data_IF_340570450374
#
_entry.id   IF_340570450374
#
_cell.length_a   1.000
_cell.length_b   1.000
_cell.length_c   1.000
_cell.angle_alpha   90.00
_cell.angle_beta   90.00
_cell.angle_gamma   90.00
#
_symmetry.space_group_name_H-M   'P 1'
#
loop_
_entity.id
_entity.type
_entity.pdbx_description
1 polymer ?
#
# COMPACT_ATOMS: atom_id res chain seq x y z
N UNK A 1 -10.25 -10.48 23.69
CA UNK A 1 -10.90 -11.55 22.20
C UNK A 1 -9.43 -11.38 21.30
N UNK A 2 -9.29 -9.61 20.85
CA UNK A 2 -8.49 -9.60 19.48
C UNK A 2 -6.93 -9.92 20.76
N UNK A 3 -6.09 -9.72 21.41
CA UNK A 3 -5.47 -9.63 22.62
C UNK A 3 -4.71 -11.51 22.57
N UNK A 4 -6.37 -12.02 22.75
CA UNK A 4 -6.04 -13.69 22.74
C UNK A 4 -5.47 -14.45 22.02
N UNK A 5 -5.78 -13.85 20.87
CA UNK A 5 -5.71 -14.55 19.47
C UNK A 5 -4.40 -13.96 18.98
N UNK A 6 -3.99 -12.82 18.85
CA UNK A 6 -2.46 -12.35 18.70
C UNK A 6 -1.63 -13.31 19.42
N UNK A 7 -1.59 -13.41 20.66
CA UNK A 7 -0.83 -13.74 22.09
C UNK A 7 -0.25 -15.31 21.28
N UNK A 8 -1.75 -16.29 21.37
CA UNK A 8 -2.26 -17.31 20.22
C UNK A 8 -0.77 -17.74 19.54
N UNK A 9 -1.27 -16.66 18.04
CA UNK A 9 -0.53 -16.84 17.21
C UNK A 9 1.22 -16.78 17.42
N UNK A 10 1.41 -15.91 18.34
CA UNK A 10 2.85 -15.17 18.39
C UNK A 10 3.29 -16.72 19.27
N UNK A 11 2.65 -16.95 19.74
CA UNK A 11 3.18 -18.82 20.59
C UNK A 11 3.89 -19.86 19.91
N UNK A 12 3.09 -19.24 18.71
CA UNK A 12 3.63 -20.24 16.94
C UNK A 12 4.47 -19.60 16.26
N UNK A 13 5.34 -18.81 16.16
CA UNK A 13 5.86 -17.68 15.82
C UNK A 13 5.22 -17.58 14.85
N UNK A 14 4.00 -17.37 14.73
CA UNK A 14 3.11 -16.42 13.26
C UNK A 14 2.61 -14.94 13.58
N UNK A 15 3.31 -14.70 12.75
CA UNK A 15 3.38 -12.76 12.94
C UNK A 15 2.04 -12.22 12.08
N UNK A 16 1.24 -11.19 13.11
CA UNK A 16 -0.02 -10.88 12.46
C UNK A 16 0.52 -9.66 11.68
N UNK A 17 0.51 -9.48 10.71
CA UNK A 17 0.32 -8.54 9.74
C UNK A 17 -0.80 -7.08 9.77
N UNK A 18 -0.61 -6.12 10.24
CA UNK A 18 -2.13 -5.62 9.79
C UNK A 18 -1.88 -4.61 8.75
N UNK A 19 -3.23 -3.45 8.45
CA UNK A 19 -2.99 -2.61 7.62
C UNK A 19 -3.74 -1.31 7.95
N UNK A 20 -3.11 -0.23 7.80
CA UNK A 20 -3.62 0.93 8.12
C UNK A 20 -3.86 2.30 7.13
N UNK A 21 -5.00 2.41 6.75
CA UNK A 21 -5.50 3.58 5.80
C UNK A 21 -4.70 4.75 6.40
N UNK A 22 -3.76 5.60 5.05
CA UNK A 22 -3.09 6.90 5.48
C UNK A 22 -4.03 7.75 6.00
N UNK A 23 -5.03 7.95 5.05
CA UNK A 23 -6.56 8.89 5.83
C UNK A 23 -7.75 8.22 6.99
N UNK A 24 -7.89 9.16 7.26
CA UNK A 24 -9.10 8.93 8.62
C UNK A 24 -10.33 9.48 7.46
N UNK A 25 -11.92 8.46 7.35
CA UNK A 25 -13.09 9.35 7.63
C UNK A 25 -13.22 10.85 7.81
N UNK A 26 -13.70 11.88 7.51
CA UNK A 26 -14.22 13.12 7.36
C UNK A 26 -14.81 13.23 8.72
N UNK A 27 -16.12 11.91 9.01
CA UNK A 27 -16.95 11.30 9.97
C UNK A 27 -16.68 10.68 10.69
N UNK A 28 -15.70 11.02 11.23
CA UNK A 28 -14.94 10.05 12.35
C UNK A 28 -14.68 10.68 13.99
N UNK A 29 -14.07 9.85 14.35
CA UNK A 29 -13.84 10.42 16.37
C UNK A 29 -12.75 10.93 15.91
N UNK A 30 -11.85 10.61 15.36
CA UNK A 30 -10.19 11.13 14.65
C UNK A 30 -10.13 12.74 14.83
N UNK A 31 -11.18 12.95 13.66
CA UNK A 31 -11.58 14.19 12.90
C UNK A 31 -12.37 15.05 13.71
N UNK A 32 -13.23 14.42 14.86
CA UNK A 32 -14.06 15.40 15.68
C UNK A 32 -12.83 15.50 16.87
N UNK A 33 -12.68 14.71 17.26
CA UNK A 33 -11.74 15.20 18.78
C UNK A 33 -10.02 15.97 18.63
N UNK A 34 -9.55 15.75 17.05
CA UNK A 34 -8.33 16.22 16.48
C UNK A 34 -8.17 17.16 15.55
N UNK A 35 -9.61 18.23 15.62
CA UNK A 35 -9.71 18.95 14.33
C UNK A 35 -8.51 19.98 13.77
N UNK A 36 -7.71 20.44 15.00
CA UNK A 36 -6.88 21.13 14.52
C UNK A 36 -5.67 19.95 13.80
N UNK A 37 -5.52 18.92 13.37
CA UNK A 37 -5.00 18.44 12.74
C UNK A 37 -4.86 17.93 11.74
N UNK A 38 -6.34 18.39 10.88
CA UNK A 38 -6.85 18.41 9.68
C UNK A 38 -6.92 19.46 8.62
N UNK A 39 -6.90 19.75 7.49
CA UNK A 39 -7.40 21.10 7.24
C UNK A 39 -8.95 21.66 6.50
N UNK A 40 -9.03 22.38 7.93
CA UNK A 40 -10.46 22.19 7.89
C UNK A 40 -10.57 23.68 8.06
N UNK A 41 -12.30 24.33 7.77
CA UNK A 41 -12.37 25.22 8.10
C UNK A 41 -12.80 25.88 9.36
N UNK A 42 -13.41 26.81 9.59
CA UNK A 42 -13.44 27.60 10.99
C UNK A 42 -14.99 27.09 11.10
N UNK A 43 -15.94 26.32 10.37
CA UNK A 43 -17.20 25.26 10.83
C UNK A 43 -16.98 23.42 10.66
N UNK A 44 -15.92 23.52 10.51
CA UNK A 44 -15.27 22.13 10.58
C UNK A 44 -15.28 21.61 9.57
N UNK A 45 -15.42 21.86 8.37
CA UNK A 45 -15.32 21.50 7.01
C UNK A 45 -14.53 21.11 6.52
N UNK A 46 -14.30 20.45 5.23
CA UNK A 46 -12.87 20.07 4.63
C UNK A 46 -12.55 21.35 3.88
N UNK A 47 -11.26 22.02 3.58
CA UNK A 47 -10.91 22.63 2.74
C UNK A 47 -10.06 22.54 1.37
N UNK A 48 -9.95 21.46 1.65
CA UNK A 48 -9.60 19.93 0.65
C UNK A 48 -9.52 18.54 0.93
N UNK A 49 -9.99 17.96 -0.29
CA UNK A 49 -9.76 16.35 0.27
C UNK A 49 -8.97 15.75 -0.84
N UNK A 50 -8.67 14.28 0.02
CA UNK A 50 -7.76 13.29 -0.23
C UNK A 50 -8.10 12.75 -1.88
N UNK A 51 -7.46 12.60 -2.75
CA UNK A 51 -7.47 11.40 -3.78
C UNK A 51 -5.96 11.19 -4.68
N UNK A 52 -6.16 10.78 -6.23
CA UNK A 52 -5.01 10.48 -6.89
C UNK A 52 -5.52 11.07 -8.06
N UNK A 53 -4.46 11.92 -8.69
CA UNK A 53 -4.50 11.99 -9.85
C UNK A 53 -5.11 11.30 -11.58
N UNK A 54 -5.62 12.10 -12.36
CA UNK A 54 -5.41 10.61 -13.38
C UNK A 54 -4.90 9.95 -13.84
N UNK A 55 -4.50 9.17 -13.93
CA UNK A 55 -3.12 8.04 -15.02
C UNK A 55 -4.36 7.08 -15.48
N UNK A 56 -2.90 6.67 -16.42
CA UNK A 56 -3.70 5.70 -17.60
C UNK A 56 -4.82 4.50 -16.97
N UNK A 57 -4.72 4.67 -15.52
CA UNK A 57 -6.65 3.48 -15.21
C UNK A 57 -6.90 4.31 -14.83
N UNK A 58 -7.28 5.50 -14.99
CA UNK A 58 -8.29 6.64 -14.42
C UNK A 58 -8.20 8.16 -15.15
N UNK A 59 -8.84 7.81 -16.09
CA UNK A 59 -9.06 9.49 -17.09
C UNK A 59 -9.55 10.63 -15.98
N UNK A 60 -9.81 10.46 -15.40
CA UNK A 60 -10.64 11.96 -13.59
C UNK A 60 -10.05 11.26 -12.96
N UNK A 61 -8.88 10.66 -12.84
CA UNK A 61 -8.07 10.18 -11.01
C UNK A 61 -9.23 9.30 -10.19
N UNK A 62 -8.56 9.49 -9.16
CA UNK A 62 -9.85 9.49 -7.98
C UNK A 62 -10.25 10.17 -6.94
N UNK A 63 -11.38 10.69 -6.77
CA UNK A 63 -12.03 11.86 -5.38
C UNK A 63 -12.10 10.49 -4.17
N UNK A 64 -11.12 10.48 -3.29
CA UNK A 64 -11.77 9.53 -1.69
C UNK A 64 -12.31 10.31 -1.08
N UNK A 65 -12.53 11.93 -0.97
CA UNK A 65 -13.23 12.28 -0.25
C UNK A 65 -12.66 12.42 1.45
N UNK A 66 -11.99 11.75 2.03
CA UNK A 66 -11.11 11.89 3.37
C UNK A 66 -10.41 13.45 3.32
N UNK A 67 -10.79 14.42 4.44
CA UNK A 67 -10.04 15.20 4.93
C UNK A 67 -8.08 14.76 5.15
N UNK A 68 -7.60 15.93 4.22
CA UNK A 68 -5.99 15.84 4.18
C UNK A 68 -5.51 17.21 5.96
N UNK A 69 -4.36 15.96 5.83
CA UNK A 69 -3.65 16.72 7.26
C UNK A 69 -3.09 17.95 6.94
N UNK A 70 -3.06 18.66 8.09
CA UNK A 70 -2.16 19.64 8.60
C UNK A 70 -1.06 19.55 9.36
N UNK A 71 0.04 19.20 7.98
CA UNK A 71 1.00 18.82 8.62
C UNK A 71 1.94 19.52 9.16
N UNK A 72 1.75 21.27 8.84
CA UNK A 72 2.93 22.28 10.09
C UNK A 72 2.11 21.82 11.31
N UNK A 73 0.66 21.98 11.74
CA UNK A 73 0.25 21.18 12.72
C UNK A 73 0.91 20.24 13.80
N UNK A 74 0.81 19.48 13.01
CA UNK A 74 1.21 17.55 13.09
C UNK A 74 2.63 18.33 13.62
N UNK A 75 3.49 19.02 12.74
CA UNK A 75 4.88 18.54 12.99
C UNK A 75 5.10 19.19 14.47
N UNK A 76 4.74 20.77 14.71
CA UNK A 76 4.85 21.53 15.67
C UNK A 76 4.51 20.32 17.05
N UNK A 77 3.67 19.80 16.70
CA UNK A 77 3.38 18.69 18.08
C UNK A 77 4.18 17.22 18.14
N UNK A 78 5.47 17.44 17.06
CA UNK A 78 6.17 16.27 16.92
C UNK A 78 5.52 15.03 16.24
N UNK A 79 4.61 15.37 15.56
CA UNK A 79 3.57 14.07 15.33
C UNK A 79 3.10 13.11 16.35
N UNK A 80 2.86 13.59 17.49
CA UNK A 80 2.28 12.67 18.55
C UNK A 80 1.23 12.00 17.95
N UNK A 81 0.23 12.28 17.62
CA UNK A 81 -1.03 11.96 16.73
C UNK A 81 -0.56 10.95 15.67
N UNK A 82 0.15 10.96 14.96
CA UNK A 82 0.57 9.53 14.59
C UNK A 82 0.77 8.45 15.00
N UNK A 83 1.95 9.09 15.55
CA UNK A 83 2.99 8.23 16.51
C UNK A 83 2.08 7.56 17.92
N UNK A 84 0.99 7.84 18.44
CA UNK A 84 -0.12 7.50 19.26
C UNK A 84 -0.97 6.03 18.01
N UNK A 85 -1.39 6.47 16.96
CA UNK A 85 -2.21 5.79 15.99
C UNK A 85 -1.17 4.89 15.44
N UNK A 86 0.32 4.65 15.36
CA UNK A 86 0.64 3.84 14.78
C UNK A 86 1.45 2.73 16.02
N UNK A 87 1.16 3.67 17.25
CA UNK A 87 1.56 2.68 18.39
C UNK A 87 0.50 1.75 18.71
N UNK A 88 -0.72 2.30 18.95
CA UNK A 88 -2.29 1.82 19.12
C UNK A 88 -1.99 0.43 18.03
N UNK A 89 -1.43 0.38 16.68
CA UNK A 89 -1.79 -0.48 15.64
C UNK A 89 -0.74 -1.53 16.07
N UNK A 90 0.27 -1.30 16.47
CA UNK A 90 1.25 -2.04 17.29
C UNK A 90 0.83 -2.90 18.14
N UNK A 91 0.09 -2.53 19.07
CA UNK A 91 -0.21 -3.10 20.04
C UNK A 91 -1.21 -4.58 19.33
N UNK A 92 -2.12 -4.59 18.53
CA UNK A 92 -3.13 -5.08 17.33
C UNK A 92 -2.00 -5.97 16.71
N UNK A 93 -1.19 -5.67 16.06
CA UNK A 93 -0.22 -6.33 14.86
C UNK A 93 1.37 -6.47 15.26
N UNK A 94 2.15 -7.51 14.79
CA UNK A 94 3.40 -7.41 15.03
C UNK A 94 4.28 -6.58 13.81
N UNK A 95 3.28 -5.88 12.65
CA UNK A 95 3.98 -5.58 11.34
C UNK A 95 2.28 -4.64 10.72
N UNK A 96 2.81 -3.33 10.14
CA UNK A 96 1.38 -3.05 10.03
C UNK A 96 1.87 -2.05 8.23
N UNK A 97 0.85 -2.38 7.42
CA UNK A 97 0.75 -1.96 6.14
C UNK A 97 0.38 -0.74 6.13
N UNK A 98 1.33 0.31 5.47
CA UNK A 98 0.61 1.68 5.51
C UNK A 98 0.18 1.60 4.11
N UNK A 99 -0.85 2.15 4.07
CA UNK A 99 -1.74 2.26 2.55
C UNK A 99 -1.50 3.91 2.29
N UNK A 100 -1.27 3.58 0.66
CA UNK A 100 -0.76 4.99 0.25
C UNK A 100 0.53 5.93 0.46
N UNK A 101 1.36 4.96 0.89
CA UNK A 101 2.80 5.03 1.58
C UNK A 101 3.29 6.91 0.96
N UNK A 102 3.48 6.65 -0.52
CA UNK A 102 3.54 7.79 -0.74
C UNK A 102 3.18 9.13 -0.46
N UNK A 103 1.71 9.58 -0.24
CA UNK A 103 0.87 10.13 0.77
C UNK A 103 1.76 11.08 1.78
N UNK A 104 2.99 10.08 2.71
CA UNK A 104 3.75 11.13 3.37
C UNK A 104 5.00 11.41 3.41
N UNK A 105 5.23 11.18 1.71
CA UNK A 105 6.21 12.33 1.08
C UNK A 105 5.49 13.39 -0.23
N UNK A 106 4.68 13.05 -1.03
CA UNK A 106 3.85 14.28 -0.96
C UNK A 106 2.29 13.25 -1.23
N UNK A 107 1.60 14.48 -1.12
CA UNK A 107 -0.05 13.93 -1.37
C UNK A 107 -0.93 14.47 -2.54
N UNK A 108 -1.86 14.04 -3.30
CA UNK A 108 -2.88 15.19 -3.88
C UNK A 108 -3.74 15.46 -3.38
N UNK A 109 -3.63 17.07 -3.16
CA UNK A 109 -4.53 17.77 -2.56
C UNK A 109 -6.02 18.70 -3.95
N UNK A 110 -6.66 18.07 -3.53
CA UNK A 110 -7.99 18.60 -4.29
C UNK A 110 -8.86 19.59 -3.40
N UNK A 111 -9.52 20.59 -3.93
CA UNK A 111 -10.22 21.80 -3.47
C UNK A 111 -11.90 20.66 -2.92
N UNK A 112 -12.19 21.31 -1.80
CA UNK A 112 -12.95 20.45 -1.46
C UNK A 112 -14.40 21.34 -2.41
N UNK A 113 -15.48 20.44 -2.68
CA UNK A 113 -16.89 20.56 -3.61
C UNK A 113 -16.24 19.90 -4.78
N UNK A 114 -15.12 20.11 -5.23
CA UNK A 114 -14.80 19.15 -7.00
C UNK A 114 -15.83 17.69 -6.70
N UNK A 115 -15.93 17.48 -8.02
CA UNK A 115 -16.07 16.22 -8.75
C UNK A 115 -15.80 15.18 -9.19
N UNK A 116 -14.53 15.67 -9.26
CA UNK A 116 -13.25 14.47 -9.85
C UNK A 116 -12.29 15.35 -8.96
N UNK A 117 -11.00 14.43 -9.27
CA UNK A 117 -9.45 14.43 -8.77
C UNK A 117 -8.60 15.30 -9.67
N UNK A 118 -9.45 15.86 -11.31
CA UNK A 118 -8.50 16.48 -11.97
C UNK A 118 -7.86 18.04 -11.82
N UNK A 119 -8.78 18.51 -10.56
CA UNK A 119 -7.92 19.74 -10.29
C UNK A 119 -7.32 19.84 -9.13
N UNK A 120 -6.44 18.69 -8.98
CA UNK A 120 -5.74 18.74 -7.39
C UNK A 120 -4.32 19.07 -7.88
N UNK A 121 -3.22 18.80 -6.71
CA UNK A 121 -2.11 19.90 -7.00
C UNK A 121 -1.44 18.43 -6.11
N UNK A 122 -0.18 17.97 -6.48
CA UNK A 122 0.97 17.47 -5.51
C UNK A 122 0.97 18.53 -4.30
N UNK A 123 1.47 18.29 -3.32
CA UNK A 123 1.77 18.85 -1.97
C UNK A 123 2.64 17.71 -1.10
N UNK A 124 3.75 18.49 -1.25
CA UNK A 124 5.16 17.99 0.18
C UNK A 124 4.26 17.49 1.25
N UNK A 125 4.99 16.63 1.89
CA UNK A 125 4.23 16.43 3.05
C UNK A 125 6.01 16.29 3.92
N UNK A 126 6.14 16.66 5.00
CA UNK A 126 7.43 16.78 5.79
C UNK A 126 7.99 15.28 6.23
N UNK A 127 8.10 14.52 5.16
CA UNK A 127 8.59 13.20 5.30
C UNK A 127 9.79 12.51 5.40
N UNK A 128 10.67 13.36 5.98
CA UNK A 128 12.05 13.29 6.25
C UNK A 128 12.13 13.57 7.85
N UNK A 129 11.16 14.19 7.92
CA UNK A 129 11.35 14.93 9.64
C UNK A 129 10.08 14.06 10.55
N UNK A 130 9.26 13.05 9.73
CA UNK A 130 8.04 12.51 9.71
C UNK A 130 8.89 11.30 10.07
N UNK A 131 9.78 10.26 9.30
CA UNK A 131 10.11 9.20 9.87
C UNK A 131 11.54 9.46 10.58
N UNK A 132 11.91 10.15 10.49
CA UNK A 132 12.71 10.24 11.50
C UNK A 132 12.17 10.19 13.22
N UNK A 133 11.67 11.15 13.78
CA UNK A 133 10.55 11.02 14.79
C UNK A 133 9.89 9.58 14.79
N UNK A 134 9.57 8.92 13.87
CA UNK A 134 8.83 7.50 13.27
C UNK A 134 10.07 6.12 14.08
N UNK A 135 11.15 6.71 13.20
CA UNK A 135 12.32 5.56 13.76
C UNK A 135 12.78 5.83 15.32
N UNK A 136 12.82 6.70 15.67
CA UNK A 136 13.13 7.05 17.03
C UNK A 136 12.45 6.35 17.77
N UNK A 137 10.90 6.62 17.84
CA UNK A 137 9.58 5.69 18.64
C UNK A 137 9.80 4.28 18.44
N UNK A 138 10.36 3.53 16.71
CA UNK A 138 9.54 2.63 16.47
C UNK A 138 10.99 1.80 16.14
N UNK A 139 12.35 1.78 15.96
CA UNK A 139 13.72 1.95 15.51
C UNK A 139 13.53 0.12 15.08
N UNK A 140 12.74 -0.93 14.93
CA UNK A 140 12.94 -1.80 14.58
C UNK A 140 12.03 -2.11 12.90
N UNK A 141 11.46 -0.46 12.90
CA UNK A 141 10.62 -0.53 11.70
C UNK A 141 9.46 -1.40 11.65
N UNK A 142 8.80 -2.06 11.86
CA UNK A 142 7.54 -2.47 11.77
C UNK A 142 6.46 -1.92 10.74
N UNK A 143 6.90 -1.47 9.81
CA UNK A 143 5.97 -0.52 8.91
C UNK A 143 6.35 -1.10 7.13
N UNK A 144 5.81 -1.53 6.35
CA UNK A 144 5.55 -1.58 4.93
C UNK A 144 5.14 -0.76 4.46
N UNK A 145 5.45 0.09 3.47
CA UNK A 145 5.16 0.71 2.62
C UNK A 145 4.63 0.20 1.70
N UNK A 146 2.89 0.15 0.98
CA UNK A 146 2.09 0.47 0.04
C UNK A 146 2.80 1.57 -0.99
N UNK A 147 3.63 0.60 -2.00
CA UNK A 147 4.29 1.49 -2.81
C UNK A 147 3.61 1.01 -4.79
N UNK A 148 2.35 1.19 -4.49
CA UNK A 148 1.85 0.35 -5.90
C UNK A 148 1.61 2.05 -6.83
N UNK A 149 1.14 2.06 -7.78
CA UNK A 149 0.93 3.12 -9.08
C UNK A 149 2.31 3.21 -9.21
N UNK A 150 1.87 4.69 -9.68
CA UNK A 150 3.41 5.43 -10.43
C UNK A 150 3.98 6.39 -9.35
N UNK A 151 5.20 5.63 -8.99
CA UNK A 151 5.72 6.11 -7.89
C UNK A 151 7.12 7.10 -7.97
N UNK A 152 7.39 8.00 -7.98
CA UNK A 152 8.36 8.40 -8.27
C UNK A 152 9.71 8.39 -7.55
N UNK A 153 10.44 8.99 -8.16
CA UNK A 153 11.76 8.57 -7.51
C UNK A 153 12.88 8.46 -6.17
N UNK A 154 11.55 9.97 -5.86
CA UNK A 154 11.68 10.79 -4.33
C UNK A 154 11.45 9.92 -3.38
N UNK A 155 10.15 8.87 -3.62
CA UNK A 155 9.24 7.66 -2.85
C UNK A 155 10.45 6.81 -2.52
N UNK A 156 10.92 6.55 -3.79
CA UNK A 156 12.28 5.12 -3.66
C UNK A 156 13.47 5.88 -3.05
N UNK A 157 13.91 7.12 -3.03
CA UNK A 157 14.86 7.27 -2.21
C UNK A 157 14.69 7.51 -0.74
N UNK A 158 13.14 8.02 -0.08
CA UNK A 158 13.15 8.05 0.84
C UNK A 158 12.62 6.29 1.82
N UNK A 159 12.18 5.45 1.01
CA UNK A 159 11.76 3.96 1.02
C UNK A 159 13.12 3.65 1.45
N UNK A 160 14.05 3.71 0.65
CA UNK A 160 15.58 2.40 0.72
C UNK A 160 15.98 3.73 2.07
N UNK A 161 16.27 5.03 1.94
CA UNK A 161 17.04 5.47 2.95
C UNK A 161 16.63 5.39 4.50
N UNK A 162 15.14 5.59 4.19
CA UNK A 162 15.00 4.67 5.87
C UNK A 162 14.42 3.48 6.46
N UNK A 163 14.83 2.48 4.86
CA UNK A 163 14.77 1.37 5.01
C UNK A 163 13.34 0.24 5.33
N UNK A 164 12.21 0.88 4.58
CA UNK A 164 10.73 0.54 4.29
C UNK A 164 11.07 -0.40 3.08
N UNK A 165 10.22 -1.76 3.17
CA UNK A 165 10.17 -2.43 2.67
C UNK A 165 8.69 -2.24 1.80
N UNK A 166 8.65 -2.43 -0.09
CA UNK A 166 8.14 -2.02 -0.36
C UNK A 166 6.88 -3.40 -0.84
N UNK A 167 6.39 -3.24 -2.16
CA UNK A 167 5.58 -4.11 -1.87
C UNK A 167 5.96 -4.68 -3.70
N UNK A 168 5.15 -5.82 -3.84
CA UNK A 168 5.15 -6.34 -5.10
C UNK A 168 4.44 -7.32 -5.61
N UNK A 169 3.81 -7.35 -6.80
CA UNK A 169 2.64 -8.05 -7.33
C UNK A 169 2.71 -8.64 -8.38
N UNK A 170 2.68 -10.42 -8.53
CA UNK A 170 3.11 -10.92 -9.48
C UNK A 170 1.82 -10.45 -11.01
N UNK A 171 0.70 -10.19 -10.71
CA UNK A 171 -0.49 -9.80 -11.27
C UNK A 171 -0.09 -8.69 -12.44
N UNK A 172 0.74 -7.94 -11.80
CA UNK A 172 1.53 -6.41 -12.71
C UNK A 172 3.04 -7.18 -13.60
N UNK A 173 3.46 -7.71 -13.33
CA UNK A 173 4.58 -8.53 -13.62
C UNK A 173 4.98 -8.37 -15.46
N UNK A 174 3.96 -9.09 -15.81
CA UNK A 174 3.95 -9.91 -17.15
C UNK A 174 3.43 -8.38 -18.28
N UNK A 175 3.69 -7.07 -18.36
CA UNK A 175 3.80 -6.48 -19.10
C UNK A 175 4.90 -6.71 -20.07
N UNK A 176 5.12 -5.71 -21.08
CA UNK A 176 5.72 -6.00 -22.67
C UNK A 176 7.24 -5.14 -22.09
N UNK A 177 7.69 -4.74 -20.32
CA UNK A 177 8.57 -4.17 -20.37
C UNK A 177 9.53 -5.03 -19.40
N UNK A 178 10.85 -5.89 -19.82
CA UNK A 178 11.66 -6.37 -18.90
C UNK A 178 12.28 -6.09 -18.00
N UNK A 179 12.41 -4.63 -17.65
CA UNK A 179 12.53 -3.56 -16.34
C UNK A 179 11.10 -3.39 -15.49
N UNK A 180 10.39 -4.43 -15.64
CA UNK A 180 9.09 -3.83 -15.01
C UNK A 180 9.64 -4.43 -13.70
N UNK A 181 9.42 -3.45 -12.39
CA UNK A 181 9.97 -4.01 -11.07
C UNK A 181 9.08 -5.18 -10.50
N UNK A 182 7.90 -5.28 -11.23
CA UNK A 182 7.35 -6.84 -10.28
C UNK A 182 7.57 -7.98 -11.09
N UNK A 183 8.48 -7.91 -11.99
CA UNK A 183 8.51 -9.46 -12.52
C UNK A 183 9.79 -9.78 -11.34
N UNK A 184 10.01 -11.36 -11.11
CA UNK A 184 10.94 -12.02 -10.06
C UNK A 184 11.94 -11.68 -10.13
N UNK A 185 12.81 -11.19 -10.97
CA UNK A 185 14.21 -11.36 -11.44
C UNK A 185 14.95 -9.78 -11.29
N UNK A 186 14.02 -8.89 -10.78
CA UNK A 186 13.56 -7.34 -10.48
C UNK A 186 13.87 -7.23 -9.15
N UNK A 187 13.14 -8.08 -8.00
CA UNK A 187 12.92 -7.63 -7.06
C UNK A 187 14.52 -7.40 -6.16
N UNK A 188 14.10 -6.92 -5.08
CA UNK A 188 14.92 -6.66 -3.75
C UNK A 188 14.72 -7.42 -2.98
N UNK A 189 15.58 -7.78 -1.82
CA UNK A 189 15.19 -8.43 -0.38
C UNK A 189 14.20 -7.75 0.70
N UNK A 190 14.30 -6.61 0.77
CA UNK A 190 13.68 -5.78 1.46
C UNK A 190 12.18 -5.51 0.55
N UNK A 191 11.42 -6.28 0.29
CA UNK A 191 10.41 -6.25 -0.18
C UNK A 191 9.05 -7.40 0.49
N UNK A 192 8.06 -7.37 0.01
CA UNK A 192 6.84 -8.02 0.41
C UNK A 192 6.27 -8.89 -1.13
N UNK A 193 6.22 -9.58 -1.18
CA UNK A 193 5.54 -10.51 -2.62
C UNK A 193 4.49 -10.90 -2.61
N UNK A 194 3.55 -10.21 -3.28
CA UNK A 194 1.85 -11.05 -3.51
C UNK A 194 2.02 -11.86 -4.83
N UNK A 195 0.95 -12.56 -5.09
CA UNK A 195 0.64 -13.05 -6.19
C UNK A 195 -0.28 -12.03 -6.50
N UNK A 196 -1.22 -11.68 -5.41
CA UNK A 196 -2.15 -10.35 -5.65
C UNK A 196 -2.66 -9.97 -4.46
N UNK A 197 -2.96 -9.04 -4.19
CA UNK A 197 -3.84 -7.80 -3.47
C UNK A 197 -5.27 -8.29 -2.99
N UNK A 198 -6.15 -7.65 -1.84
CA UNK A 198 -7.11 -7.84 -1.91
C UNK A 198 -7.63 -6.76 -2.59
N UNK A 199 -7.44 -6.02 -3.64
CA UNK A 199 -7.78 -4.87 -4.72
C UNK A 199 -8.16 -5.55 -5.98
N UNK A 200 -7.07 -7.05 -6.08
CA UNK A 200 -6.97 -7.88 -7.26
C UNK A 200 -8.41 -8.76 -7.45
N UNK A 201 -8.48 -8.75 -8.69
CA UNK A 201 -9.19 -10.48 -8.86
C UNK A 201 -8.64 -11.46 -8.51
N UNK A 202 -8.88 -12.53 -8.14
CA UNK A 202 -7.96 -13.57 -7.88
C UNK A 202 -7.19 -13.95 -9.21
N UNK A 203 -6.27 -14.82 -8.97
CA UNK A 203 -5.15 -15.54 -9.64
C UNK A 203 -5.62 -15.79 -11.20
N UNK A 204 -6.58 -16.64 -10.84
CA UNK A 204 -7.42 -17.46 -11.79
C UNK A 204 -8.36 -16.38 -12.57
N UNK A 205 -9.33 -15.75 -11.66
CA UNK A 205 -9.84 -14.95 -12.33
C UNK A 205 -9.22 -13.82 -13.24
N UNK A 206 -8.32 -13.38 -12.69
CA UNK A 206 -7.27 -12.64 -13.43
C UNK A 206 -6.51 -13.12 -14.80
N UNK A 207 -6.52 -14.48 -14.37
CA UNK A 207 -5.83 -15.09 -15.73
C UNK A 207 -7.26 -15.34 -16.62
N UNK A 208 -7.92 -15.99 -16.55
CA UNK A 208 -9.16 -16.45 -17.27
C UNK A 208 -10.33 -14.87 -17.90
N UNK A 209 -10.20 -13.69 -17.25
CA UNK A 209 -11.28 -12.48 -17.54
C UNK A 209 -10.07 -11.39 -18.03
N UNK A 210 -9.13 -10.94 -17.23
CA UNK A 210 -8.18 -9.74 -17.59
C UNK A 210 -7.24 -9.89 -18.30
N UNK A 211 -6.78 -10.88 -18.11
CA UNK A 211 -5.05 -11.36 -18.85
C UNK A 211 -5.45 -11.30 -20.47
N UNK A 212 -4.43 -10.30 -20.87
CA UNK A 212 -4.69 -10.62 -22.67
C UNK A 212 -4.00 -11.74 -23.21
N UNK A 213 -4.33 -12.00 -24.11
CA UNK A 213 -3.21 -13.15 -24.86
C UNK A 213 -1.73 -13.18 -24.82
N UNK A 214 -1.23 -11.13 -24.91
CA UNK A 214 0.33 -10.91 -25.09
C UNK A 214 0.65 -11.39 -24.02
N UNK A 215 -0.12 -10.72 -22.78
CA UNK A 215 0.06 -10.81 -20.84
C UNK A 215 0.42 -12.72 -20.73
N UNK A 216 -0.37 -13.14 -21.13
CA UNK A 216 -0.50 -15.01 -21.35
C UNK A 216 0.68 -15.62 -21.79
N UNK A 217 0.98 -14.96 -22.97
CA UNK A 217 2.18 -15.73 -24.18
C UNK A 217 3.47 -15.43 -22.67
N UNK A 218 3.68 -14.23 -22.37
CA UNK A 218 4.73 -13.28 -21.76
C UNK A 218 4.99 -14.20 -20.74
N UNK A 219 4.08 -14.31 -19.77
CA UNK A 219 4.11 -15.35 -18.76
C UNK A 219 4.77 -16.80 -18.78
N UNK A 220 3.90 -17.41 -20.09
CA UNK A 220 4.32 -19.04 -20.51
C UNK A 220 6.47 -18.90 -21.02
N UNK A 221 6.27 -17.57 -21.62
CA UNK A 221 7.89 -17.32 -21.91
C UNK A 221 8.66 -17.44 -20.84
N UNK A 222 8.30 -16.78 -19.75
CA UNK A 222 8.72 -16.52 -18.18
C UNK A 222 8.82 -17.92 -17.44
N UNK A 223 7.91 -18.59 -17.27
CA UNK A 223 7.87 -19.79 -16.84
C UNK A 223 8.19 -20.84 -17.27
N UNK A 224 8.75 -20.77 -19.03
CA UNK A 224 9.42 -21.55 -19.92
C UNK A 224 8.39 -22.84 -20.61
N UNK A 225 7.33 -22.62 -19.82
CA UNK A 225 6.18 -23.88 -20.51
C UNK A 225 5.07 -22.88 -20.14
N UNK A 226 3.77 -23.45 -21.48
CA UNK A 226 2.53 -23.07 -21.13
C UNK A 226 1.60 -24.13 -20.20
N UNK A 227 0.34 -23.94 -19.21
CA UNK A 227 -0.08 -24.25 -18.03
C UNK A 227 -1.69 -24.05 -18.24
N UNK A 228 -1.96 -24.98 -17.62
CA UNK A 228 -3.84 -25.05 -18.04
C UNK A 228 -4.00 -23.80 -16.84
N UNK A 229 -5.28 -23.36 -17.43
CA UNK A 229 -6.29 -21.98 -16.00
C UNK A 229 -6.02 -23.09 -14.55
N UNK A 230 -5.96 -24.31 -14.69
CA UNK A 230 -6.31 -25.07 -13.25
C UNK A 230 -5.38 -25.05 -12.48
N UNK A 231 -3.98 -24.62 -12.80
CA UNK A 231 -2.21 -24.69 -12.21
C UNK A 231 -2.27 -23.72 -12.14
N UNK A 232 -2.88 -22.31 -12.65
CA UNK A 232 -2.16 -21.27 -12.84
C UNK A 232 -1.64 -20.40 -11.62
N UNK A 233 -2.15 -20.49 -10.60
CA UNK A 233 -2.64 -19.94 -8.94
C UNK A 233 -1.42 -20.58 -8.35
N UNK A 234 -1.10 -22.37 -8.37
CA UNK A 234 0.20 -22.73 -8.04
C UNK A 234 1.61 -22.50 -8.40
N UNK A 235 1.24 -21.93 -9.96
CA UNK A 235 2.40 -21.63 -10.64
C UNK A 235 3.09 -19.70 -10.42
N UNK A 236 2.25 -19.26 -9.82
CA UNK A 236 2.39 -17.93 -9.73
C UNK A 236 2.85 -18.18 -7.67
N UNK A 237 1.98 -18.67 -7.34
CA UNK A 237 2.49 -19.19 -6.16
C UNK A 237 3.96 -19.45 -5.62
N UNK A 238 4.59 -20.44 -6.25
CA UNK A 238 6.25 -21.06 -7.11
C UNK A 238 6.75 -20.06 -7.22
N UNK A 239 6.28 -19.15 -8.22
CA UNK A 239 6.88 -18.18 -8.68
C UNK A 239 7.34 -17.20 -7.95
N UNK A 240 6.50 -16.75 -6.67
CA UNK A 240 6.59 -15.82 -5.43
C UNK A 240 7.54 -16.41 -4.59
N UNK A 241 7.03 -17.45 -4.27
CA UNK A 241 8.27 -18.42 -3.56
C UNK A 241 9.92 -18.79 -3.62
N UNK A 242 9.79 -18.72 -5.02
CA UNK A 242 11.63 -18.46 -5.52
C UNK A 242 11.82 -17.36 -5.89
N UNK A 243 11.74 -15.89 -5.75
CA UNK A 243 11.58 -14.85 -5.38
C UNK A 243 12.59 -14.79 -4.32
N UNK A 244 13.70 -13.42 -4.24
CA UNK A 244 14.84 -13.14 -3.56
C UNK A 244 13.64 -12.28 -2.30
N UNK A 245 12.42 -12.09 -2.50
CA UNK A 245 11.66 -11.29 -1.56
C UNK A 245 11.91 -11.35 0.05
N UNK A 246 12.06 -10.71 1.21
CA UNK A 246 11.99 -11.42 2.46
C UNK A 246 10.29 -12.03 3.11
N UNK A 247 9.74 -11.64 2.40
CA UNK A 247 8.28 -12.14 2.81
C UNK A 247 7.29 -12.40 1.44
N UNK A 248 6.91 -13.54 1.34
CA UNK A 248 5.48 -13.38 0.00
C UNK A 248 4.55 -14.19 1.05
N UNK A 249 3.18 -13.36 0.56
CA UNK A 249 1.60 -13.57 0.98
C UNK A 249 1.08 -13.61 -0.57
N UNK A 250 -0.33 -14.79 0.35
CA UNK A 250 -0.68 -15.17 -0.87
C UNK A 250 -2.21 -15.02 -0.29
N UNK A 251 -3.18 -14.65 -1.19
CA UNK A 251 -4.71 -14.53 -0.60
C UNK A 251 -4.63 -15.73 -0.60
N UNK A 252 -5.79 -16.84 0.07
CA UNK A 252 -6.54 -17.28 0.64
C UNK A 252 -7.24 -18.48 -1.10
N UNK A 253 -7.91 -16.95 -1.31
CA UNK A 253 -8.65 -17.82 -2.58
C UNK A 253 -7.29 -18.40 -3.91
N UNK A 254 -6.18 -17.71 -3.93
CA UNK A 254 -5.38 -18.11 -4.58
C UNK A 254 -4.77 -19.84 -3.79
N UNK A 255 -4.46 -19.51 -2.71
CA UNK A 255 -4.15 -21.26 -2.38
C UNK A 255 -5.36 -22.11 -2.74
N UNK A 256 -6.65 -22.08 -3.15
CA UNK A 256 -7.90 -22.53 -2.74
C UNK A 256 -8.29 -22.98 -4.18
N UNK A 257 -7.17 -21.98 -5.21
CA UNK A 257 -7.67 -21.82 -6.83
C UNK A 257 -8.91 -21.44 -7.02
N UNK A 258 -9.62 -20.56 -6.69
CA UNK A 258 -10.79 -20.03 -6.62
C UNK A 258 -10.79 -19.27 -8.14
N UNK A 259 -11.98 -18.94 -8.76
CA UNK A 259 -11.91 -17.96 -9.79
C UNK A 259 -12.87 -16.57 -9.03
N UNK A 260 -13.28 -15.87 -10.43
CA UNK A 260 -14.05 -14.59 -9.81
C UNK A 260 -15.79 -14.98 -9.40
#
# INVERSE_FOLDING_TARGET
>A
QWFSLKEYCNQRDIQIFGDMPIYVDYDSVDVWTAPEMFKLDESKQPLFVAGVPPDYFSETGQLWGNPLYRWDALKEKRYDWWMKRIKHNLQLFNMVRIDHFRGLIAYWEVPAGENTAIHGKWVEAPAEDFFKVLLEQFPDSPIIAEDLGIITPDVREHMERFGFPGMKVLLFAFGDDAKNPYLPHNHVQNCVLYTGTHDNNTVRGWFDNEATPAIKKRLFRYLGREVPTEEINWELIRLAMMSVANMAIFPMQDVLGLGE
#
